data_IF_834161105856
#
_entry.id   IF_834161105856
#
_cell.length_a   1.000
_cell.length_b   1.000
_cell.length_c   1.000
_cell.angle_alpha   90.00
_cell.angle_beta   90.00
_cell.angle_gamma   90.00
#
_symmetry.space_group_name_H-M   'P 1'
#
loop_
_entity.id
_entity.type
_entity.pdbx_description
1 polymer ?
#
# COMPACT_ATOMS: atom_id res chain seq x y z
N UNK A 1 -10.02 -13.59 -27.75
CA UNK A 1 -9.97 -12.13 -27.43
C UNK A 1 -10.89 -11.08 -26.99
N UNK A 2 -11.68 -11.86 -27.10
CA UNK A 2 -13.23 -11.01 -26.49
C UNK A 2 -13.02 -10.94 -24.59
N UNK A 3 -12.06 -11.83 -24.15
CA UNK A 3 -12.16 -12.15 -22.57
C UNK A 3 -10.86 -10.74 -22.08
N UNK A 4 -9.71 -10.45 -22.93
CA UNK A 4 -8.81 -9.80 -22.83
C UNK A 4 -9.59 -7.96 -22.83
N UNK A 5 -10.23 -7.88 -24.15
CA UNK A 5 -11.16 -6.63 -24.26
C UNK A 5 -12.11 -6.61 -23.23
N UNK A 6 -12.44 -7.53 -22.58
CA UNK A 6 -13.67 -6.84 -21.35
C UNK A 6 -12.79 -6.75 -20.04
N UNK A 7 -11.58 -7.39 -19.77
CA UNK A 7 -10.98 -6.98 -18.68
C UNK A 7 -10.27 -5.73 -18.95
N UNK A 8 -9.75 -5.64 -19.89
CA UNK A 8 -9.46 -3.77 -20.10
C UNK A 8 -10.26 -3.12 -20.07
N UNK A 9 -11.43 -2.73 -20.62
CA UNK A 9 -12.56 -2.17 -20.39
C UNK A 9 -13.13 -2.18 -18.67
N UNK A 10 -12.93 -3.19 -17.95
CA UNK A 10 -13.35 -3.48 -16.51
C UNK A 10 -12.11 -2.70 -15.84
N UNK A 11 -10.98 -2.64 -16.05
CA UNK A 11 -9.63 -2.20 -14.97
C UNK A 11 -9.47 -0.29 -15.52
N UNK A 12 -9.95 -0.23 -17.00
CA UNK A 12 -10.30 1.28 -17.20
C UNK A 12 -11.57 1.91 -16.35
N UNK A 13 -12.83 1.22 -16.35
CA UNK A 13 -13.96 1.38 -15.20
C UNK A 13 -13.61 1.55 -14.12
N UNK A 14 -12.83 0.55 -12.98
CA UNK A 14 -12.24 0.82 -11.80
C UNK A 14 -11.44 1.70 -11.83
N UNK A 15 -10.47 2.19 -12.86
CA UNK A 15 -9.50 3.33 -12.25
C UNK A 15 -10.58 4.29 -12.54
N UNK A 16 -11.40 4.75 -13.12
CA UNK A 16 -12.07 5.74 -13.12
C UNK A 16 -12.99 5.75 -11.67
N UNK A 17 -13.32 4.85 -11.59
CA UNK A 17 -15.01 4.58 -10.67
C UNK A 17 -14.74 3.93 -9.45
N UNK A 18 -13.65 4.12 -8.93
CA UNK A 18 -12.50 3.20 -7.80
C UNK A 18 -13.63 3.59 -6.62
N UNK A 19 -13.80 4.57 -6.19
CA UNK A 19 -14.35 5.17 -4.80
C UNK A 19 -15.42 4.92 -4.37
N UNK A 20 -16.41 5.16 -5.72
CA UNK A 20 -18.28 4.93 -6.38
C UNK A 20 -18.03 3.22 -5.93
N UNK A 21 -17.27 2.41 -6.44
CA UNK A 21 -17.22 0.96 -6.30
C UNK A 21 -16.83 0.46 -5.06
N UNK A 22 -15.85 0.57 -4.69
CA UNK A 22 -15.89 0.30 -2.93
C UNK A 22 -16.70 0.94 -2.08
N UNK A 23 -17.67 1.77 -2.36
CA UNK A 23 -18.95 2.73 -1.38
C UNK A 23 -20.06 1.60 -1.91
N UNK A 24 -20.14 0.85 -2.83
CA UNK A 24 -20.91 -0.32 -3.19
C UNK A 24 -21.01 -1.56 -2.80
N UNK A 25 -19.27 -1.60 -2.48
CA UNK A 25 -19.39 -3.18 -2.05
C UNK A 25 -19.35 -4.06 -0.86
N UNK A 26 -19.64 -5.02 -0.52
CA UNK A 26 -20.15 -5.21 0.65
C UNK A 26 -19.48 -4.82 2.13
N UNK A 27 -20.65 -4.54 2.97
CA UNK A 27 -20.03 -4.30 4.44
C UNK A 27 -18.66 -4.61 4.97
N UNK A 28 -18.76 -6.07 4.84
CA UNK A 28 -17.52 -6.72 5.01
C UNK A 28 -16.39 -6.46 4.53
N UNK A 29 -15.95 -6.49 2.91
CA UNK A 29 -15.11 -6.11 2.53
C UNK A 29 -14.37 -4.42 2.53
N UNK A 30 -15.86 -3.66 2.97
CA UNK A 30 -15.64 -2.27 3.49
C UNK A 30 -14.58 -2.19 4.77
N UNK A 31 -15.15 -2.55 5.64
CA UNK A 31 -14.79 -2.49 7.03
C UNK A 31 -13.27 -3.08 7.10
N UNK A 32 -13.26 -4.27 6.22
CA UNK A 32 -11.94 -4.78 6.45
C UNK A 32 -10.88 -3.79 5.37
N UNK A 33 -11.33 -3.33 4.33
CA UNK A 33 -10.49 -2.32 3.91
C UNK A 33 -10.08 -0.91 5.01
N UNK A 34 -11.26 -0.86 5.19
CA UNK A 34 -10.84 0.34 6.49
C UNK A 34 -9.95 -0.04 7.97
N UNK A 35 -10.30 -0.80 8.40
CA UNK A 35 -9.29 -1.60 9.47
C UNK A 35 -7.75 -2.18 8.91
N UNK A 36 -7.52 -2.21 7.30
CA UNK A 36 -6.14 -2.24 6.96
C UNK A 36 -5.88 -0.86 6.61
N UNK A 37 -6.37 0.00 6.47
CA UNK A 37 -5.95 1.36 6.52
C UNK A 37 -5.65 2.50 7.56
N UNK A 38 -6.08 2.06 8.34
CA UNK A 38 -6.37 2.00 10.43
C UNK A 38 -4.81 1.91 10.54
N UNK A 39 -3.60 2.75 10.94
CA UNK A 39 -2.35 2.21 11.79
C UNK A 39 -2.94 1.57 13.12
N UNK A 40 -3.43 0.74 13.54
CA UNK A 40 -3.94 0.20 14.81
C UNK A 40 -3.09 -0.99 15.37
N UNK A 41 -2.07 -1.35 14.39
CA UNK A 41 -1.67 -2.42 15.04
C UNK A 41 0.15 -2.41 15.25
N UNK A 42 0.86 -3.06 16.09
CA UNK A 42 1.86 -2.26 17.33
C UNK A 42 2.90 -2.28 15.97
N UNK A 43 2.85 -3.46 14.61
CA UNK A 43 3.93 -3.78 13.28
C UNK A 43 3.72 -2.52 12.87
N UNK A 44 2.28 -1.66 12.85
CA UNK A 44 1.82 -0.25 11.55
C UNK A 44 3.47 0.59 12.30
N UNK A 45 2.99 0.86 13.68
CA UNK A 45 3.86 1.60 14.74
C UNK A 45 5.36 1.39 14.20
N UNK A 46 5.54 0.14 14.34
CA UNK A 46 6.94 -0.58 14.46
C UNK A 46 8.24 0.32 12.89
N UNK A 47 7.10 -0.59 11.41
CA UNK A 47 7.91 -0.23 10.47
C UNK A 47 7.23 1.41 10.16
N UNK A 48 6.76 2.33 10.87
CA UNK A 48 6.94 3.95 10.65
C UNK A 48 8.34 4.18 11.26
N UNK A 49 8.45 4.04 11.84
CA UNK A 49 9.82 4.17 12.74
C UNK A 49 10.85 3.80 12.42
N UNK A 50 11.14 2.68 11.82
CA UNK A 50 12.50 1.69 11.23
C UNK A 50 12.89 3.08 10.18
N UNK A 51 12.47 3.43 9.09
CA UNK A 51 12.94 4.76 7.90
C UNK A 51 13.55 5.46 8.70
N UNK A 52 13.55 5.95 9.82
CA UNK A 52 13.73 7.36 10.58
C UNK A 52 14.83 6.77 11.68
N UNK A 53 14.84 5.35 11.93
CA UNK A 53 16.47 5.20 13.06
C UNK A 53 17.59 5.13 11.89
N UNK A 54 16.58 4.22 10.83
CA UNK A 54 17.98 4.55 9.96
C UNK A 54 18.78 5.60 8.93
N UNK A 55 17.54 6.41 8.90
CA UNK A 55 18.11 7.91 8.63
C UNK A 55 18.91 8.27 9.79
N UNK A 56 18.74 8.20 11.08
CA UNK A 56 19.44 9.08 12.04
C UNK A 56 20.67 8.08 12.33
N UNK A 57 20.73 6.98 11.83
CA UNK A 57 21.89 6.31 11.99
C UNK A 57 22.99 7.01 11.14
N UNK A 58 22.55 7.08 9.90
CA UNK A 58 23.14 7.24 8.55
C UNK A 58 23.68 8.48 8.61
N UNK A 59 22.83 9.73 9.35
CA UNK A 59 23.13 10.91 9.37
C UNK A 59 24.47 10.54 10.86
N UNK A 60 24.45 10.09 11.61
CA UNK A 60 25.11 10.37 12.78
C UNK A 60 26.61 9.39 12.06
N UNK A 61 26.19 8.79 11.63
CA UNK A 61 27.53 7.89 10.97
C UNK A 61 28.84 8.62 10.18
N UNK A 62 28.20 9.84 10.12
CA UNK A 62 29.38 10.92 9.53
C UNK A 62 30.09 10.91 7.86
N UNK A 63 29.34 9.57 7.59
CA UNK A 63 29.93 9.29 5.77
C UNK A 63 29.90 10.36 5.04
N UNK A 64 29.27 10.80 4.67
CA UNK A 64 29.56 12.32 3.82
C UNK A 64 29.74 13.86 4.59
N UNK A 65 30.80 14.39 4.08
CA UNK A 65 31.23 15.71 4.81
C UNK A 65 30.11 16.65 4.22
N UNK A 66 29.92 16.86 3.22
CA UNK A 66 28.74 17.59 2.34
C UNK A 66 27.18 17.57 3.28
N UNK A 67 27.07 18.33 3.67
CA UNK A 67 25.84 17.98 4.52
C UNK A 67 24.83 18.49 3.85
N UNK A 68 24.34 18.97 3.10
CA UNK A 68 23.34 18.93 1.68
C UNK A 68 23.51 17.16 0.86
N UNK A 69 24.64 16.99 0.58
CA UNK A 69 24.83 15.33 0.50
C UNK A 69 24.43 13.97 0.76
N UNK A 70 24.64 14.49 2.30
CA UNK A 70 24.12 13.60 3.40
C UNK A 70 22.86 13.47 3.23
N UNK A 71 21.94 15.04 3.80
CA UNK A 71 20.86 14.82 3.91
C UNK A 71 20.41 14.26 2.69
N UNK A 72 20.56 14.82 1.14
CA UNK A 72 19.81 14.11 0.02
C UNK A 72 20.28 12.38 0.41
N UNK A 73 21.18 11.59 0.61
CA UNK A 73 21.57 10.62 0.78
C UNK A 73 20.85 9.79 1.74
N UNK A 74 20.56 10.85 3.28
CA UNK A 74 19.74 9.76 4.50
C UNK A 74 18.27 9.71 3.57
N UNK A 75 17.67 10.94 2.88
CA UNK A 75 16.32 10.91 2.33
C UNK A 75 15.76 9.87 1.01
N UNK A 76 17.26 9.54 0.58
CA UNK A 76 16.93 8.38 -0.92
C UNK A 76 17.08 7.14 0.13
N UNK A 77 18.04 6.85 1.15
CA UNK A 77 17.63 5.58 2.38
C UNK A 77 16.56 4.90 2.72
N UNK A 78 16.01 6.95 3.47
CA UNK A 78 14.71 6.93 4.11
C UNK A 78 13.60 6.51 3.24
N UNK A 79 13.60 7.00 1.97
CA UNK A 79 12.70 6.24 1.10
C UNK A 79 12.54 5.09 0.42
N UNK A 80 13.99 4.64 0.49
CA UNK A 80 13.88 2.74 0.32
C UNK A 80 13.50 2.39 1.06
N UNK A 81 13.67 2.19 1.93
CA UNK A 81 13.54 1.74 3.45
C UNK A 81 11.43 1.61 4.05
N UNK A 82 11.74 2.98 3.22
CA UNK A 82 9.53 2.96 3.77
C UNK A 82 9.01 2.39 2.48
N UNK A 83 9.53 1.96 1.10
CA UNK A 83 9.04 1.19 0.09
C UNK A 83 9.32 0.21 0.74
N UNK A 84 10.50 -0.46 1.02
CA UNK A 84 11.01 -2.27 2.15
C UNK A 84 9.34 -2.12 2.61
N UNK A 85 9.37 -1.48 4.01
CA UNK A 85 8.56 -1.75 4.63
C UNK A 85 7.01 -1.58 4.44
N UNK A 86 6.71 -1.02 3.27
CA UNK A 86 4.93 -1.13 2.87
C UNK A 86 5.36 -2.62 2.26
N UNK A 87 6.19 -2.92 1.77
CA UNK A 87 6.08 -4.75 1.14
C UNK A 87 5.96 -5.31 2.37
N UNK A 88 6.64 -5.34 3.68
CA UNK A 88 6.60 -6.15 4.35
C UNK A 88 5.59 -6.10 5.48
N UNK A 89 5.02 -5.12 5.48
CA UNK A 89 3.81 -4.51 6.19
C UNK A 89 2.37 -5.55 6.12
N UNK A 90 2.24 -6.39 5.07
CA UNK A 90 1.56 -7.79 5.41
C UNK A 90 2.14 -8.87 5.78
N UNK A 91 3.52 -9.47 6.20
CA UNK A 91 4.01 -10.26 6.51
C UNK A 91 3.80 -10.11 8.30
N UNK A 92 4.89 -8.84 8.32
CA UNK A 92 4.98 -8.31 10.08
C UNK A 92 3.62 -7.99 10.87
N UNK A 93 2.16 -7.75 9.92
CA UNK A 93 1.00 -7.38 10.40
C UNK A 93 0.00 -8.33 11.21
N UNK A 94 0.01 -9.17 9.68
CA UNK A 94 -0.92 -10.49 9.60
C UNK A 94 -2.29 -9.80 8.67
N UNK A 95 -2.44 -8.80 8.55
CA UNK A 95 -3.06 -8.07 7.62
C UNK A 95 -3.25 -8.67 6.55
N UNK A 96 -4.50 -9.11 5.52
CA UNK A 96 -4.37 -9.38 4.08
C UNK A 96 -3.94 -7.65 3.16
N UNK A 97 -2.62 -7.73 2.48
CA UNK A 97 -2.89 -6.28 1.64
C UNK A 97 -4.13 -5.60 1.09
N UNK A 98 -3.94 -4.48 1.36
CA UNK A 98 -4.61 -3.47 0.53
C UNK A 98 -5.39 -3.67 -0.98
N UNK A 99 -4.33 -4.54 -1.69
CA UNK A 99 -4.20 -4.90 -3.34
C UNK A 99 -4.97 -6.08 -2.75
N UNK A 100 -4.98 -7.12 -2.25
CA UNK A 100 -5.70 -7.88 -1.77
C UNK A 100 -7.11 -7.88 -1.99
N UNK A 101 -7.52 -7.25 -0.92
CA UNK A 101 -8.56 -7.07 -0.74
C UNK A 101 -9.22 -6.17 -2.17
N UNK A 102 -8.21 -5.34 -2.47
CA UNK A 102 -9.41 -4.50 -3.80
C UNK A 102 -9.38 -5.34 -5.06
N UNK A 103 -8.85 -6.58 -4.88
CA UNK A 103 -8.94 -7.90 -5.78
C UNK A 103 -10.02 -8.47 -5.20
N UNK A 104 -10.44 -8.76 -4.28
CA UNK A 104 -11.60 -9.24 -3.70
C UNK A 104 -12.36 -8.79 -4.40
N UNK A 105 -12.53 -7.23 -3.81
CA UNK A 105 -14.01 -7.02 -4.73
C UNK A 105 -14.11 -6.66 -5.78
N UNK A 106 -12.61 -7.06 -6.88
CA UNK A 106 -12.63 -6.53 -8.35
C UNK A 106 -13.32 -8.17 -8.82
N UNK A 107 -13.31 -8.98 -8.08
CA UNK A 107 -13.70 -10.84 -8.14
C UNK A 107 -15.30 -10.67 -7.97
N UNK A 108 -15.41 -9.81 -6.59
CA UNK A 108 -16.88 -10.08 -6.81
C UNK A 108 -17.67 -9.42 -7.62
N UNK A 109 -17.23 -7.92 -8.41
CA UNK A 109 -17.68 -7.31 -9.19
C UNK A 109 -18.09 -8.06 -10.76
N UNK A 110 -16.92 -8.73 -11.05
CA UNK A 110 -16.46 -9.62 -11.94
C UNK A 110 -17.21 -11.06 -12.23
N UNK A 111 -17.83 -11.21 -10.87
CA UNK A 111 -18.96 -12.50 -10.69
C UNK A 111 -19.77 -12.19 -10.98
N UNK A 112 -20.60 -11.00 -10.15
CA UNK A 112 -22.16 -10.68 -10.57
C UNK A 112 -22.31 -10.73 -12.28
N UNK A 113 -22.91 -11.39 -12.98
CA UNK A 113 -24.05 -11.07 -14.52
C UNK A 113 -24.73 -9.63 -13.69
N UNK A 114 -24.14 -8.80 -14.97
CA UNK A 114 -25.27 -7.58 -15.05
C UNK A 114 -26.92 -8.37 -15.44
N UNK A 115 -27.53 -8.42 -14.16
CA UNK A 115 -28.83 -8.40 -14.64
C UNK A 115 -29.44 -6.90 -14.39
#
# INVERSE_FOLDING_TARGET
MEAKHNSDNFEAYWAEHKSELIARAPQHLRQEREDALKMNTAGDWLLAIVPIIVMVAFLSAGLIRSEILNFAAAALIGFAIYVLTMLVKPYVTGKRSLVDIDNDIKAYFRQQPRT
#
